data_IF_845729617064
#
_entry.id   IF_845729617064
#
_cell.length_a   1.000
_cell.length_b   1.000
_cell.length_c   1.000
_cell.angle_alpha   90.00
_cell.angle_beta   90.00
_cell.angle_gamma   90.00
#
_symmetry.space_group_name_H-M   'P 1'
#
loop_
_entity.id
_entity.type
_entity.pdbx_description
1 polymer ?
#
# COMPACT_ATOMS: atom_id res chain seq x y z
N UNK A 1 3.45 2.06 -18.55
CA UNK A 1 3.80 0.85 -18.43
C UNK A 1 3.30 0.28 -16.89
N UNK A 2 1.89 -0.36 -16.89
CA UNK A 2 1.47 -0.52 -15.05
C UNK A 2 2.54 -2.31 -14.98
N UNK A 3 3.64 -2.37 -14.48
CA UNK A 3 4.27 -3.67 -14.15
C UNK A 3 4.01 -3.73 -12.77
N UNK A 4 3.63 -5.30 -12.72
CA UNK A 4 3.90 -6.02 -11.37
C UNK A 4 4.63 -6.09 -11.05
N UNK A 5 5.49 -5.30 -9.91
CA UNK A 5 6.42 -5.09 -8.96
C UNK A 5 6.29 -6.84 -8.27
N UNK A 6 6.81 -7.77 -7.96
CA UNK A 6 6.92 -8.61 -7.26
C UNK A 6 7.97 -8.43 -6.16
N UNK A 7 7.94 -7.42 -5.33
CA UNK A 7 8.90 -6.88 -4.14
C UNK A 7 8.92 -7.71 -2.95
N UNK A 8 9.73 -7.89 -2.50
CA UNK A 8 9.78 -9.06 -1.32
C UNK A 8 9.20 -8.83 -0.64
N UNK A 9 8.29 -9.63 0.33
CA UNK A 9 7.66 -9.55 1.46
C UNK A 9 8.36 -8.14 2.74
N UNK A 10 9.92 -8.40 2.54
CA UNK A 10 10.43 -7.58 3.47
C UNK A 10 11.00 -6.24 3.15
N UNK A 11 10.78 -5.89 1.67
CA UNK A 11 10.52 -4.90 0.05
C UNK A 11 9.33 -4.14 1.11
N UNK A 12 8.12 -5.11 0.98
CA UNK A 12 6.70 -4.37 1.21
C UNK A 12 6.68 -3.84 2.79
N UNK A 13 7.37 -4.76 3.56
CA UNK A 13 7.09 -4.11 5.17
C UNK A 13 8.16 -3.01 5.15
N UNK A 14 8.94 -3.04 4.34
CA UNK A 14 10.45 -1.75 4.95
C UNK A 14 9.51 -0.27 3.72
N UNK A 15 8.67 -0.71 2.91
CA UNK A 15 7.95 0.12 2.09
C UNK A 15 6.97 0.73 3.13
N UNK A 16 5.95 0.06 3.74
CA UNK A 16 4.91 0.47 4.71
C UNK A 16 5.81 1.25 5.74
N UNK A 17 6.87 0.71 6.63
CA UNK A 17 7.43 1.32 7.43
C UNK A 17 7.59 2.63 7.45
N UNK A 18 7.96 3.04 6.06
CA UNK A 18 8.51 4.21 5.91
C UNK A 18 7.39 5.29 5.17
N UNK A 19 5.77 4.84 5.30
CA UNK A 19 4.86 5.33 4.92
C UNK A 19 4.70 6.36 5.90
N UNK A 20 5.30 7.63 5.54
CA UNK A 20 4.90 8.96 6.20
C UNK A 20 3.56 9.43 6.20
N UNK A 21 2.41 9.29 5.35
CA UNK A 21 1.67 9.64 5.24
C UNK A 21 0.38 8.70 6.15
N UNK A 22 0.46 9.82 7.02
CA UNK A 22 -0.30 9.06 8.67
C UNK A 22 -2.57 8.44 8.06
N UNK A 23 -2.77 9.21 7.05
CA UNK A 23 -3.77 9.10 6.72
C UNK A 23 -3.89 7.50 5.93
N UNK A 24 -3.28 7.22 5.00
CA UNK A 24 -2.72 6.39 4.17
C UNK A 24 -2.39 5.08 5.30
N UNK A 25 -1.39 5.66 6.01
CA UNK A 25 -0.82 4.44 7.29
C UNK A 25 -1.96 3.68 8.47
N UNK A 26 -3.56 4.79 8.86
CA UNK A 26 -3.95 4.58 9.46
C UNK A 26 -5.49 3.34 8.65
N UNK A 27 -5.49 4.42 7.24
CA UNK A 27 -6.62 3.24 6.80
C UNK A 27 -5.97 1.91 5.79
N UNK A 28 -4.87 1.70 5.95
CA UNK A 28 -4.27 0.34 5.76
C UNK A 28 -4.38 -0.46 6.85
N UNK A 29 -3.95 0.24 8.26
CA UNK A 29 -4.03 -0.79 9.40
C UNK A 29 -5.00 -1.18 10.16
N UNK A 30 -6.32 -0.22 10.18
CA UNK A 30 -7.47 -0.42 10.26
C UNK A 30 -8.13 -1.18 9.11
N UNK A 31 -8.16 -1.14 8.11
CA UNK A 31 -8.72 -2.13 6.96
C UNK A 31 -8.39 -3.29 7.03
N UNK A 32 -6.98 -3.57 7.21
CA UNK A 32 -6.80 -5.11 7.98
C UNK A 32 -6.88 -5.36 9.21
N UNK A 33 -7.18 -4.57 9.93
CA UNK A 33 -7.37 -5.04 11.21
C UNK A 33 -9.51 -5.34 11.17
N UNK A 34 -9.74 -5.23 10.46
CA UNK A 34 -10.82 -5.63 9.77
C UNK A 34 -11.39 -6.49 9.07
N UNK A 35 -10.31 -7.41 8.62
CA UNK A 35 -10.11 -8.39 7.75
C UNK A 35 -10.25 -7.97 6.02
N UNK A 36 -10.56 -6.42 5.74
CA UNK A 36 -10.82 -6.48 4.52
C UNK A 36 -9.29 -7.03 3.39
N UNK A 37 -9.85 -6.90 2.10
CA UNK A 37 -8.96 -7.14 1.10
C UNK A 37 -8.75 -5.44 0.66
N UNK A 38 -7.54 -5.42 0.89
CA UNK A 38 -7.20 -4.14 0.11
C UNK A 38 -6.44 -4.06 -0.91
N UNK A 39 -6.40 -3.06 -2.15
CA UNK A 39 -5.76 -2.68 -3.56
C UNK A 39 -5.02 -1.46 -2.50
N UNK A 40 -3.60 -1.42 -2.81
CA UNK A 40 -2.67 -0.02 -2.40
C UNK A 40 -2.50 -0.07 -3.60
N UNK A 41 -2.46 1.49 -3.82
CA UNK A 41 -1.50 2.00 -5.24
C UNK A 41 -0.28 3.21 -5.16
N UNK A 42 0.90 2.62 -5.72
CA UNK A 42 1.95 2.94 -5.38
C UNK A 42 2.42 3.54 -6.75
N UNK A 43 2.89 5.07 -6.80
CA UNK A 43 3.10 5.83 -7.86
C UNK A 43 4.55 5.53 -7.31
N UNK A 44 6.10 5.08 -8.29
CA UNK A 44 6.62 5.47 -8.02
C UNK A 44 7.54 6.35 -9.33
N UNK A 45 8.26 7.56 -8.37
CA UNK A 45 8.83 8.84 -9.17
C UNK A 45 10.00 9.02 -8.80
N UNK A 46 11.15 9.14 -9.87
CA UNK A 46 12.81 9.68 -9.61
C UNK A 46 13.18 9.13 -8.60
N UNK A 47 13.09 7.59 -7.88
CA UNK A 47 13.33 6.60 -6.83
C UNK A 47 12.76 6.82 -5.43
N UNK A 48 11.54 7.73 -5.47
CA UNK A 48 10.63 8.14 -4.55
C UNK A 48 9.65 7.31 -4.44
N UNK A 49 8.81 6.35 -3.82
CA UNK A 49 7.78 6.09 -4.07
C UNK A 49 6.91 6.33 -2.75
N UNK A 50 5.81 6.76 -3.28
CA UNK A 50 4.36 7.03 -2.31
C UNK A 50 2.81 6.58 -2.80
N UNK A 51 2.36 6.37 -1.45
CA UNK A 51 1.17 5.86 -1.83
C UNK A 51 0.09 6.89 -2.31
N UNK A 52 -0.70 6.79 -3.92
CA UNK A 52 -1.43 7.70 -4.56
C UNK A 52 -2.46 7.02 -3.84
N UNK A 53 -3.27 5.80 -4.10
CA UNK A 53 -4.82 5.52 -3.98
C UNK A 53 -4.89 4.04 -2.96
N UNK A 54 -6.13 4.04 -2.09
CA UNK A 54 -6.10 2.74 -1.47
C UNK A 54 -7.70 2.59 -1.94
N UNK A 55 -8.15 0.97 -2.30
CA UNK A 55 -9.19 0.64 -2.33
C UNK A 55 -9.32 -0.86 -1.55
N UNK A 56 -10.35 -0.32 -1.37
CA UNK A 56 -11.12 -1.97 0.04
C UNK A 56 -11.87 -2.72 -1.53
N UNK A 57 -11.27 -4.14 -1.73
CA UNK A 57 -12.44 -5.01 -2.57
C UNK A 57 -12.74 -5.93 -1.47
N UNK A 58 -13.22 -6.02 -0.48
CA UNK A 58 -13.74 -6.81 0.07
C UNK A 58 -15.29 -7.40 -0.67
N UNK A 59 -15.32 -8.66 0.10
CA UNK A 59 -15.88 -9.45 -0.79
C UNK A 59 -17.42 -8.84 -1.18
N UNK A 60 -17.44 -9.33 -2.51
CA UNK A 60 -18.78 -9.12 -3.19
C UNK A 60 -20.22 -9.32 -2.98
#
# INVERSE_FOLDING_TARGET
MYGSFEKSLDELRSFFREVNDLVFKNKIKNGFAEGKDLVVSVMSAMGEEQICALKDIGPK
#
